data_IF_124902319809
#
_entry.id   IF_124902319809
#
_cell.length_a   1.000
_cell.length_b   1.000
_cell.length_c   1.000
_cell.angle_alpha   90.00
_cell.angle_beta   90.00
_cell.angle_gamma   90.00
#
_symmetry.space_group_name_H-M   'P 1'
#
loop_
_entity.id
_entity.type
_entity.pdbx_description
1 polymer ?
#
# COMPACT_ATOMS: atom_id res chain seq x y z
N UNK A 1 3.78 21.25 10.39
CA UNK A 1 4.87 20.70 9.16
C UNK A 1 4.21 19.38 8.95
N UNK A 2 4.40 19.31 7.59
CA UNK A 2 3.54 17.99 7.42
C UNK A 2 4.89 17.17 7.41
N UNK A 3 4.34 16.02 7.37
CA UNK A 3 5.65 14.33 7.33
C UNK A 3 6.05 14.97 5.71
N UNK A 4 7.17 14.30 5.98
CA UNK A 4 7.69 14.62 4.65
C UNK A 4 7.60 12.69 3.61
N UNK A 5 7.39 13.03 2.21
CA UNK A 5 7.03 12.39 1.76
C UNK A 5 7.89 10.79 1.88
N UNK A 6 7.24 9.89 1.93
CA UNK A 6 8.21 8.47 2.05
C UNK A 6 9.24 8.46 0.16
N UNK A 7 10.35 8.37 0.77
CA UNK A 7 11.03 8.20 -0.81
C UNK A 7 12.57 7.44 -0.29
N UNK A 8 13.23 7.11 -1.50
CA UNK A 8 14.43 6.33 -1.35
C UNK A 8 15.52 7.48 -0.74
N UNK A 9 16.48 7.03 0.35
CA UNK A 9 17.13 7.63 0.64
C UNK A 9 18.13 8.31 0.22
N UNK A 10 18.44 9.73 0.17
CA UNK A 10 19.59 10.17 -1.22
C UNK A 10 20.51 10.24 -0.82
N UNK A 11 21.93 9.44 -0.82
CA UNK A 11 23.06 9.41 -0.63
C UNK A 11 24.32 10.42 -1.14
N UNK A 12 24.42 11.11 -0.82
CA UNK A 12 25.13 12.59 -1.59
C UNK A 12 26.71 12.29 -1.45
N UNK A 13 27.63 11.36 -0.80
CA UNK A 13 28.79 11.16 -0.77
C UNK A 13 29.14 9.86 -0.33
N UNK A 14 28.34 8.60 -1.17
CA UNK A 14 28.57 6.88 -0.85
C UNK A 14 30.34 6.87 -1.21
N UNK A 15 30.71 6.41 -0.43
CA UNK A 15 32.20 5.71 -0.40
C UNK A 15 31.99 4.04 -1.02
N UNK A 16 32.37 4.19 -2.08
CA UNK A 16 31.91 3.13 -3.41
C UNK A 16 32.87 3.06 -4.27
N UNK A 17 33.51 1.99 -4.88
CA UNK A 17 33.86 2.21 -6.06
C UNK A 17 33.41 1.96 -7.04
N UNK A 18 34.13 3.09 -8.61
CA UNK A 18 33.59 3.14 -9.49
C UNK A 18 33.57 1.67 -10.34
N UNK A 19 32.26 1.75 -10.75
CA UNK A 19 32.38 -0.01 -11.84
C UNK A 19 33.09 0.61 -13.45
N UNK A 20 34.33 0.14 -13.87
CA UNK A 20 34.79 0.04 -14.98
C UNK A 20 33.83 -0.97 -15.72
N UNK A 21 33.96 -0.64 -17.25
CA UNK A 21 32.66 -1.29 -18.41
C UNK A 21 33.25 -2.12 -19.08
N UNK A 22 34.88 -2.51 -18.78
CA UNK A 22 35.85 -3.14 -19.35
C UNK A 22 35.39 -4.33 -18.77
N UNK A 23 35.57 -4.83 -17.27
CA UNK A 23 35.10 -5.86 -16.88
C UNK A 23 33.90 -6.71 -17.21
N UNK A 24 33.83 -7.85 -16.29
CA UNK A 24 32.38 -8.56 -17.03
C UNK A 24 31.13 -7.87 -15.83
N UNK A 25 29.89 -8.27 -16.07
CA UNK A 25 28.68 -7.89 -14.67
C UNK A 25 28.98 -9.05 -14.02
N UNK A 26 29.40 -10.16 -14.13
CA UNK A 26 29.60 -11.00 -13.01
C UNK A 26 31.11 -11.21 -12.21
N UNK A 27 31.93 -10.24 -12.39
CA UNK A 27 32.93 -9.62 -11.53
C UNK A 27 32.38 -8.96 -10.46
N UNK A 28 31.64 -7.68 -10.66
CA UNK A 28 30.73 -6.86 -10.13
C UNK A 28 29.57 -7.56 -9.31
N UNK A 29 28.84 -8.14 -9.78
CA UNK A 29 27.92 -9.46 -8.96
C UNK A 29 28.55 -9.88 -7.88
N UNK A 30 29.95 -10.58 -8.08
CA UNK A 30 30.59 -11.66 -6.81
C UNK A 30 30.81 -10.37 -5.63
N UNK A 31 31.17 -8.91 -6.28
CA UNK A 31 31.44 -7.74 -5.14
C UNK A 31 30.38 -7.67 -4.24
N UNK A 32 28.64 -7.45 -4.82
CA UNK A 32 27.98 -6.70 -4.58
C UNK A 32 27.31 -8.07 -3.39
N UNK A 33 27.38 -9.27 -4.05
CA UNK A 33 27.16 -10.18 -3.39
C UNK A 33 28.30 -10.82 -1.72
N UNK A 34 29.37 -10.05 -1.77
CA UNK A 34 30.38 -9.84 -0.98
C UNK A 34 30.09 -8.44 0.61
N UNK A 35 28.64 -7.66 -0.09
CA UNK A 35 28.15 -6.61 0.75
C UNK A 35 28.80 -5.08 0.02
N UNK A 36 29.96 -5.20 -0.79
CA UNK A 36 30.54 -4.08 -1.55
C UNK A 36 29.31 -3.30 -2.00
N UNK A 37 30.05 -1.95 -1.92
CA UNK A 37 29.01 -0.79 -2.67
C UNK A 37 29.71 -0.34 -3.82
N UNK A 38 29.18 -0.37 -5.07
CA UNK A 38 29.67 0.54 -6.24
C UNK A 38 29.13 1.62 -7.05
N UNK A 39 29.49 2.31 -7.75
CA UNK A 39 28.89 3.33 -8.24
C UNK A 39 28.80 3.39 -10.12
N UNK A 40 27.59 2.80 -10.53
CA UNK A 40 27.59 2.67 -12.07
C UNK A 40 27.53 4.17 -12.33
N UNK A 41 28.49 4.65 -13.38
CA UNK A 41 28.14 6.22 -14.08
C UNK A 41 28.33 5.51 -15.79
N UNK A 42 28.22 4.90 -16.12
CA UNK A 42 28.30 3.97 -18.08
C UNK A 42 26.83 3.81 -18.15
N UNK A 43 26.02 2.92 -18.36
CA UNK A 43 24.69 2.96 -19.23
C UNK A 43 23.67 2.04 -18.43
N UNK A 44 22.55 2.45 -18.34
CA UNK A 44 21.93 1.57 -17.26
C UNK A 44 21.50 -0.02 -17.74
N UNK A 45 21.37 -0.23 -19.11
CA UNK A 45 21.72 -1.34 -19.25
C UNK A 45 22.75 -2.22 -18.86
N UNK A 46 24.23 -2.47 -18.42
CA UNK A 46 25.28 -2.88 -18.08
C UNK A 46 24.87 -2.91 -16.48
N UNK A 47 24.39 -1.84 -15.95
CA UNK A 47 23.63 -2.15 -14.45
C UNK A 47 22.49 -3.05 -14.39
N UNK A 48 22.08 -2.86 -14.91
CA UNK A 48 20.99 -4.33 -15.00
C UNK A 48 21.53 -5.96 -15.27
N UNK A 49 22.31 -5.77 -16.48
CA UNK A 49 23.03 -6.59 -16.60
C UNK A 49 24.11 -7.18 -14.93
N UNK A 50 24.60 -5.87 -14.44
CA UNK A 50 25.11 -6.75 -12.76
C UNK A 50 23.90 -7.41 -12.15
N UNK A 51 22.77 -6.58 -12.09
CA UNK A 51 22.03 -6.81 -10.64
C UNK A 51 21.44 -8.31 -11.47
N UNK A 52 21.25 -8.85 -12.91
CA UNK A 52 20.70 -9.81 -13.16
C UNK A 52 21.72 -10.79 -12.88
N UNK A 53 22.75 -11.15 -13.14
CA UNK A 53 24.08 -11.70 -12.73
C UNK A 53 24.45 -12.13 -11.27
N UNK A 54 23.86 -10.48 -10.29
CA UNK A 54 23.84 -10.86 -8.66
C UNK A 54 22.45 -12.05 -8.46
N UNK A 55 21.75 -11.77 -9.02
CA UNK A 55 20.23 -12.51 -8.84
C UNK A 55 20.61 -14.03 -9.42
N UNK A 56 21.10 -14.41 -10.80
CA UNK A 56 21.59 -15.78 -10.95
C UNK A 56 22.68 -16.54 -10.02
N UNK A 57 23.86 -15.32 -9.39
CA UNK A 57 24.93 -15.97 -8.97
C UNK A 57 23.93 -16.38 -7.06
N UNK A 58 23.00 -15.50 -6.64
CA UNK A 58 22.45 -15.96 -5.77
C UNK A 58 21.27 -17.16 -5.21
N UNK A 59 21.31 -17.88 -6.94
CA UNK A 59 20.11 -18.91 -6.77
C UNK A 59 19.27 -18.68 -6.87
N UNK A 60 17.77 -19.47 -6.98
CA UNK A 60 16.37 -18.57 -6.38
C UNK A 60 16.64 -19.26 -5.26
N UNK A 61 15.46 -18.50 -4.43
CA UNK A 61 15.19 -18.65 -2.87
C UNK A 61 14.40 -20.20 -3.06
N UNK A 62 14.97 -20.50 -2.08
CA UNK A 62 14.52 -21.79 -1.16
C UNK A 62 12.71 -21.87 -1.24
N UNK A 63 11.95 -22.94 -2.23
CA UNK A 63 11.01 -23.04 -1.56
C UNK A 63 10.19 -23.52 -0.21
N UNK A 64 11.40 -23.96 0.59
CA UNK A 64 10.71 -24.37 2.07
C UNK A 64 10.87 -23.10 2.59
N UNK A 65 11.53 -22.38 2.41
CA UNK A 65 11.42 -20.85 2.92
C UNK A 65 10.10 -20.41 3.57
N UNK A 66 9.63 -20.28 4.47
CA UNK A 66 8.13 -19.53 4.98
C UNK A 66 8.70 -18.49 6.06
N UNK A 67 7.53 -17.37 6.13
CA UNK A 67 7.18 -16.66 7.64
C UNK A 67 9.22 -15.94 6.94
N UNK A 68 9.63 -15.81 9.13
CA UNK A 68 10.25 -14.82 9.06
C UNK A 68 11.96 -15.29 8.30
N UNK A 69 12.43 -16.54 8.60
CA UNK A 69 13.38 -17.05 7.27
C UNK A 69 12.99 -16.35 5.87
N UNK A 70 12.18 -16.49 5.20
CA UNK A 70 11.82 -16.10 3.66
C UNK A 70 12.03 -14.77 3.86
N UNK A 71 11.43 -14.12 4.82
CA UNK A 71 11.86 -12.09 4.86
C UNK A 71 12.79 -11.86 4.81
N UNK A 72 13.66 -12.80 5.98
CA UNK A 72 14.79 -12.02 6.07
C UNK A 72 16.33 -12.51 4.79
N UNK A 73 15.61 -13.45 4.07
CA UNK A 73 16.81 -13.81 2.97
C UNK A 73 16.18 -12.86 1.66
N UNK A 74 14.94 -12.40 1.64
CA UNK A 74 14.45 -11.38 0.45
C UNK A 74 15.25 -10.12 0.89
N UNK A 75 15.27 -9.45 2.43
CA UNK A 75 15.67 -8.61 3.25
C UNK A 75 17.61 -8.42 2.70
N UNK A 76 17.91 -9.49 2.36
CA UNK A 76 19.18 -9.93 2.76
C UNK A 76 19.53 -9.31 1.04
N UNK A 77 19.27 -10.15 0.27
CA UNK A 77 19.14 -9.97 -1.40
C UNK A 77 19.18 -8.44 -2.25
N UNK A 78 18.10 -8.14 -1.31
CA UNK A 78 17.54 -6.44 -1.86
C UNK A 78 18.93 -5.57 -1.15
N UNK A 79 19.33 -5.82 0.06
CA UNK A 79 20.43 -4.95 1.03
C UNK A 79 21.67 -5.26 -0.07
N UNK A 80 21.77 -6.80 -0.67
CA UNK A 80 22.80 -6.51 -1.76
C UNK A 80 22.94 -5.93 -2.54
N UNK A 81 21.49 -5.69 -3.78
CA UNK A 81 21.50 -5.20 -4.61
C UNK A 81 21.30 -3.56 -4.61
N UNK A 82 20.92 -3.66 -3.44
CA UNK A 82 20.97 -2.13 -3.21
C UNK A 82 22.21 -1.31 -2.87
N UNK A 83 23.62 -2.09 -2.66
CA UNK A 83 24.94 -1.84 -3.20
C UNK A 83 25.39 -1.01 -4.38
N UNK A 84 24.59 -1.24 -5.45
CA UNK A 84 24.60 -0.81 -6.93
C UNK A 84 23.84 0.64 -6.59
N UNK A 85 24.76 1.80 -7.03
CA UNK A 85 24.28 3.08 -7.00
C UNK A 85 24.42 3.57 -7.96
N UNK A 86 23.11 4.48 -8.40
CA UNK A 86 23.44 5.57 -9.71
C UNK A 86 23.54 7.14 -9.68
N UNK A 87 23.59 7.82 -10.30
CA UNK A 87 23.79 9.38 -9.61
C UNK A 87 22.38 9.70 -10.39
N UNK A 88 21.80 10.52 -9.45
CA UNK A 88 20.67 11.77 -9.92
C UNK A 88 21.20 12.94 -9.85
N UNK A 89 20.96 13.88 -10.99
CA UNK A 89 21.14 14.88 -11.29
C UNK A 89 20.15 15.71 -11.61
N UNK A 90 19.31 16.65 -10.69
CA UNK A 90 18.56 17.58 -11.54
C UNK A 90 17.30 16.99 -11.88
N UNK A 91 16.82 15.87 -10.83
CA UNK A 91 15.28 15.08 -11.38
C UNK A 91 15.94 13.96 -12.47
N UNK A 92 16.66 13.36 -13.16
CA UNK A 92 17.01 13.07 -14.06
C UNK A 92 18.18 11.42 -13.29
N UNK A 93 18.10 10.33 -14.08
CA UNK A 93 19.13 9.73 -13.45
C UNK A 93 20.65 9.66 -14.03
N UNK A 94 21.01 10.12 -13.95
CA UNK A 94 22.44 10.93 -14.85
C UNK A 94 23.44 9.70 -15.32
N UNK A 95 22.89 8.52 -15.96
CA UNK A 95 23.68 7.51 -16.90
C UNK A 95 22.96 7.45 -18.46
N UNK A 96 23.46 7.25 -18.91
CA UNK A 96 22.94 6.80 -20.62
C UNK A 96 22.06 5.70 -20.32
N UNK A 97 21.10 5.60 -21.26
CA UNK A 97 19.84 4.50 -21.30
C UNK A 97 19.17 4.50 -20.59
N UNK A 98 19.42 5.73 -19.46
CA UNK A 98 18.21 5.46 -18.56
C UNK A 98 16.97 6.52 -19.05
N UNK A 99 15.36 6.16 -18.74
CA UNK A 99 14.22 6.88 -18.98
C UNK A 99 13.95 7.76 -18.05
N UNK A 100 13.46 8.85 -18.87
CA UNK A 100 12.80 9.87 -17.62
C UNK A 100 11.92 9.22 -16.68
N UNK A 101 12.06 9.66 -15.18
CA UNK A 101 11.09 8.98 -14.24
C UNK A 101 10.37 10.75 -13.66
N UNK A 102 9.51 10.86 -14.20
CA UNK A 102 8.97 12.42 -13.34
C UNK A 102 8.58 12.62 -12.14
N UNK A 103 8.55 11.39 -11.63
CA UNK A 103 8.57 11.24 -9.92
C UNK A 103 9.44 11.88 -8.90
N UNK A 104 10.90 11.77 -9.65
CA UNK A 104 12.02 12.13 -9.03
C UNK A 104 12.05 13.55 -8.96
N UNK A 105 11.37 14.34 -9.29
CA UNK A 105 11.38 16.00 -9.81
C UNK A 105 10.03 16.38 -8.43
N UNK A 106 9.03 15.96 -8.41
CA UNK A 106 8.40 15.66 -7.23
C UNK A 106 9.01 15.11 -5.74
N UNK A 107 9.55 13.94 -5.80
CA UNK A 107 9.95 13.83 -4.89
C UNK A 107 11.67 14.37 -4.64
N UNK A 108 12.28 14.68 -5.04
CA UNK A 108 13.71 15.44 -4.61
C UNK A 108 13.77 16.79 -4.91
N UNK A 109 12.61 17.68 -4.32
CA UNK A 109 12.93 18.78 -5.01
C UNK A 109 13.80 19.99 -4.65
N UNK A 110 14.24 19.40 -3.42
CA UNK A 110 15.30 19.91 -2.18
C UNK A 110 16.63 19.30 -2.87
N UNK A 111 16.86 18.46 -3.69
CA UNK A 111 18.50 17.87 -4.25
C UNK A 111 18.84 17.81 -5.06
N UNK A 112 19.80 18.54 -5.56
CA UNK A 112 20.10 18.41 -7.07
C UNK A 112 21.22 17.48 -7.43
N UNK A 113 21.42 16.43 -6.79
CA UNK A 113 22.66 15.93 -6.81
C UNK A 113 22.87 14.99 -6.01
N UNK A 114 22.60 13.87 -5.87
CA UNK A 114 22.57 12.86 -4.99
C UNK A 114 22.71 11.33 -5.76
N UNK A 115 22.72 10.07 -4.95
CA UNK A 115 23.05 8.44 -5.65
C UNK A 115 21.97 7.61 -4.99
N UNK A 116 20.98 7.21 -5.81
CA UNK A 116 20.59 5.68 -4.65
C UNK A 116 20.66 4.74 -5.51
N UNK A 117 20.20 3.88 -5.05
CA UNK A 117 20.21 2.36 -5.39
C UNK A 117 19.56 2.05 -6.98
N UNK A 118 20.07 1.01 -8.06
CA UNK A 118 19.52 0.75 -9.17
C UNK A 118 17.99 0.39 -8.86
N UNK A 119 17.93 -0.62 -8.02
CA UNK A 119 16.73 -1.40 -7.25
C UNK A 119 15.81 -0.56 -6.99
N UNK A 120 16.12 0.57 -6.52
CA UNK A 120 15.24 1.76 -6.01
C UNK A 120 14.77 2.49 -7.37
N UNK A 121 15.24 3.13 -8.21
CA UNK A 121 15.41 3.89 -9.48
C UNK A 121 14.49 2.56 -10.48
N UNK A 122 14.57 1.51 -10.28
CA UNK A 122 13.38 0.46 -10.92
C UNK A 122 12.43 0.20 -10.41
N UNK A 123 12.58 0.39 -9.27
CA UNK A 123 11.05 0.60 -8.44
C UNK A 123 10.50 1.42 -8.82
N UNK A 124 10.86 3.18 -8.24
CA UNK A 124 10.59 4.33 -8.84
C UNK A 124 10.16 4.56 -10.63
N UNK A 125 10.91 3.47 -11.63
CA UNK A 125 10.36 4.01 -12.82
C UNK A 125 9.10 2.96 -12.86
N UNK A 126 8.81 2.30 -12.03
CA UNK A 126 7.80 1.42 -12.30
C UNK A 126 6.47 1.93 -11.34
N UNK A 127 6.60 2.54 -10.18
CA UNK A 127 6.06 3.49 -9.75
C UNK A 127 5.45 4.76 -10.84
N UNK A 128 6.31 5.18 -11.39
CA UNK A 128 6.18 6.41 -12.34
C UNK A 128 5.20 6.05 -13.40
N UNK A 129 5.67 5.16 -14.31
CA UNK A 129 4.59 4.33 -15.42
C UNK A 129 3.50 4.22 -14.76
N UNK A 130 2.87 3.24 -13.32
CA UNK A 130 1.49 3.33 -13.03
C UNK A 130 0.83 4.86 -12.51
N UNK A 131 1.82 5.93 -11.88
CA UNK A 131 1.14 7.02 -12.12
C UNK A 131 0.55 7.41 -13.26
N UNK A 132 1.32 7.52 -14.50
CA UNK A 132 1.04 8.17 -15.16
C UNK A 132 -0.07 7.82 -16.22
N UNK A 133 0.04 6.13 -16.23
CA UNK A 133 -0.98 5.37 -17.04
C UNK A 133 -2.66 4.96 -16.29
N UNK A 134 -2.03 5.58 -15.25
CA UNK A 134 -3.71 4.61 -14.61
C UNK A 134 -3.88 3.24 -13.89
N UNK A 135 -3.89 2.99 -12.73
CA UNK A 135 -4.75 2.03 -12.95
C UNK A 135 -5.97 2.16 -12.68
N UNK A 136 -6.56 0.58 -13.86
CA UNK A 136 -8.24 1.06 -14.32
C UNK A 136 -9.08 0.24 -12.85
N UNK A 137 -9.58 0.81 -12.78
CA UNK A 137 -11.10 0.19 -11.65
C UNK A 137 -11.95 0.11 -11.80
N UNK A 138 -12.71 -1.26 -12.53
CA UNK A 138 -14.33 -1.53 -13.25
C UNK A 138 -14.88 -0.66 -11.63
N UNK A 139 -14.94 -1.13 -10.79
CA UNK A 139 -15.91 -0.19 -10.12
C UNK A 139 -16.23 1.01 -9.77
N UNK A 140 -15.19 1.84 -10.70
CA UNK A 140 -14.86 2.97 -10.63
C UNK A 140 -15.50 3.51 -12.10
N UNK A 141 -15.21 3.00 -12.85
CA UNK A 141 -15.53 2.84 -14.66
C UNK A 141 -14.74 3.54 -14.89
N UNK A 142 -13.55 4.30 -14.27
CA UNK A 142 -12.46 5.20 -14.73
C UNK A 142 -11.18 4.56 -14.30
N UNK A 143 -9.91 4.72 -14.20
CA UNK A 143 -8.49 4.80 -13.68
C UNK A 143 -8.35 5.74 -12.33
N UNK A 144 -7.61 5.24 -11.69
CA UNK A 144 -6.82 5.97 -10.61
C UNK A 144 -5.24 6.39 -10.76
N UNK A 145 -4.67 7.28 -10.07
CA UNK A 145 -2.98 7.42 -10.47
C UNK A 145 -2.26 7.01 -9.27
N UNK A 146 -2.07 6.17 -8.99
CA UNK A 146 -1.30 5.64 -7.54
C UNK A 146 0.05 6.35 -7.63
N UNK A 147 0.29 7.35 -6.28
CA UNK A 147 1.57 7.69 -6.18
C UNK A 147 2.66 6.86 -6.21
N UNK A 148 3.81 7.09 -6.00
CA UNK A 148 5.01 6.76 -5.52
C UNK A 148 4.92 5.96 -4.11
N UNK A 149 5.33 4.75 -3.62
CA UNK A 149 4.77 4.52 -2.18
C UNK A 149 3.38 3.98 -1.67
N UNK A 150 2.14 4.06 -2.75
CA UNK A 150 0.88 4.36 -2.55
C UNK A 150 0.84 2.60 -2.79
N UNK A 151 -0.18 2.27 -1.95
CA UNK A 151 -0.63 0.51 -2.11
C UNK A 151 -2.11 0.91 -3.29
N UNK A 152 -2.09 -0.04 -3.87
CA UNK A 152 -2.83 -0.04 -5.12
C UNK A 152 -3.43 -1.60 -5.56
N UNK A 153 -4.93 -1.73 -5.22
CA UNK A 153 -5.11 -3.25 -5.14
C UNK A 153 -5.41 -3.63 -6.87
N UNK A 154 -4.59 -4.72 -6.94
CA UNK A 154 -4.15 -5.92 -8.34
C UNK A 154 -5.76 -6.94 -8.18
N UNK A 155 -5.91 -7.29 -7.12
CA UNK A 155 -7.08 -8.04 -7.07
C UNK A 155 -8.65 -7.25 -6.62
N UNK A 156 -9.82 -7.23 -7.80
CA UNK A 156 -10.21 -6.49 -7.15
C UNK A 156 -11.70 -7.27 -6.50
N UNK A 157 -11.74 -8.12 -6.45
CA UNK A 157 -12.94 -9.19 -6.54
C UNK A 157 -13.75 -8.95 -4.62
N UNK A 158 -12.39 -8.35 -3.77
CA UNK A 158 -13.45 -7.64 -2.19
C UNK A 158 -13.83 -6.17 -2.81
N UNK A 159 -13.36 -5.41 -3.78
CA UNK A 159 -14.01 -3.88 -4.01
C UNK A 159 -15.44 -4.21 -5.00
N UNK A 160 -15.21 -5.43 -5.67
CA UNK A 160 -16.78 -5.78 -6.26
C UNK A 160 -17.81 -6.07 -5.47
N UNK A 161 -17.20 -6.79 -4.33
CA UNK A 161 -18.07 -7.82 -2.91
C UNK A 161 -18.70 -6.08 -2.30
N UNK A 162 -17.61 -5.56 -1.61
CA UNK A 162 -18.04 -3.72 -1.25
C UNK A 162 -19.06 -3.27 -1.78
N UNK A 163 -19.07 -2.93 -3.75
CA UNK A 163 -19.87 -2.31 -4.98
C UNK A 163 -21.13 -3.41 -4.43
N UNK A 164 -20.98 -4.13 -4.25
CA UNK A 164 -22.60 -5.25 -4.39
C UNK A 164 -23.00 -4.50 -2.90
N UNK A 165 -22.81 -4.69 -1.71
CA UNK A 165 -23.05 -3.91 -0.42
C UNK A 165 -23.42 -2.82 -0.51
N UNK A 166 -23.00 -2.66 -1.26
CA UNK A 166 -22.77 -0.55 -1.38
C UNK A 166 -23.99 0.07 -2.22
N UNK A 167 -24.19 -1.03 -3.12
CA UNK A 167 -25.40 -0.82 -4.10
C UNK A 167 -26.66 -0.66 -3.30
N UNK A 168 -26.64 -1.54 -2.09
CA UNK A 168 -28.00 -2.20 -1.77
C UNK A 168 -27.99 -1.24 -0.30
N UNK A 169 -26.89 -0.52 -0.18
CA UNK A 169 -27.00 0.36 1.33
C UNK A 169 -27.79 1.29 1.57
N UNK A 170 -29.23 1.27 2.03
CA UNK A 170 -29.96 1.81 2.59
C UNK A 170 -30.08 3.02 4.19
N UNK A 171 -28.92 3.03 4.33
CA UNK A 171 -28.53 4.19 5.83
C UNK A 171 -28.22 5.80 4.97
N UNK A 172 -27.93 6.31 6.30
CA UNK A 172 -27.74 7.73 5.51
C UNK A 172 -26.53 7.70 4.66
N UNK A 173 -26.00 8.77 4.34
CA UNK A 173 -25.65 9.27 3.42
C UNK A 173 -24.61 10.38 3.83
N UNK A 174 -24.93 11.40 4.38
CA UNK A 174 -24.25 12.44 4.60
C UNK A 174 -22.91 12.43 5.12
N UNK A 175 -22.08 11.78 5.65
CA UNK A 175 -21.01 10.98 5.75
C UNK A 175 -19.98 9.65 5.57
N UNK A 176 -18.65 9.75 5.22
CA UNK A 176 -18.45 8.89 5.47
C UNK A 176 -16.96 8.62 6.24
N UNK A 177 -16.18 7.85 6.48
CA UNK A 177 -14.60 7.83 6.61
C UNK A 177 -14.22 6.73 5.87
N UNK A 178 -13.25 6.72 5.10
CA UNK A 178 -12.60 5.90 4.31
C UNK A 178 -10.82 5.49 4.91
N UNK A 179 -10.59 4.48 6.40
CA UNK A 179 -9.88 4.36 6.80
C UNK A 179 -8.76 3.84 6.42
N UNK A 180 -7.55 4.35 6.13
CA UNK A 180 -6.43 3.63 5.25
C UNK A 180 -6.78 3.72 4.19
N UNK A 181 -6.94 4.80 3.58
CA UNK A 181 -7.69 5.03 2.40
C UNK A 181 -6.96 4.52 0.59
N UNK A 182 -5.34 4.56 1.05
CA UNK A 182 -4.43 4.23 0.07
C UNK A 182 -4.56 5.00 -1.18
N UNK A 183 -4.66 3.66 -2.57
CA UNK A 183 -5.12 4.94 -3.67
C UNK A 183 -6.07 5.94 -3.97
N UNK A 184 -7.12 5.47 -2.65
CA UNK A 184 -8.55 5.93 -2.76
C UNK A 184 -9.48 5.70 -3.25
N UNK A 185 -9.46 4.06 -3.46
CA UNK A 185 -10.30 3.24 -4.25
C UNK A 185 -11.91 3.15 -3.61
N UNK A 186 -11.99 3.41 -2.47
CA UNK A 186 -12.71 3.23 -1.29
C UNK A 186 -13.59 4.39 -1.63
N UNK A 187 -12.76 5.48 -1.21
CA UNK A 187 -13.25 7.10 -0.99
C UNK A 187 -13.83 7.32 -2.32
N UNK A 188 -13.30 7.45 -3.39
CA UNK A 188 -13.89 7.21 -4.56
C UNK A 188 -15.20 6.08 -4.77
N UNK A 189 -15.54 5.38 -4.49
CA UNK A 189 -16.79 4.24 -4.64
C UNK A 189 -17.73 4.94 -3.76
N UNK A 190 -17.55 5.42 -2.10
CA UNK A 190 -18.08 6.44 -1.28
C UNK A 190 -18.56 7.18 -2.15
N UNK A 191 -18.13 7.91 -2.81
CA UNK A 191 -18.52 9.58 -3.53
C UNK A 191 -19.81 9.19 -4.53
N UNK A 192 -19.10 8.09 -5.23
CA UNK A 192 -19.70 7.55 -6.23
C UNK A 192 -21.30 7.64 -6.01
N UNK A 193 -21.51 6.57 -4.65
CA UNK A 193 -22.44 6.29 -4.39
C UNK A 193 -23.08 7.16 -3.64
N UNK A 194 -23.09 8.15 -3.72
CA UNK A 194 -23.97 9.37 -3.31
C UNK A 194 -23.27 10.06 -1.77
N UNK A 195 -21.98 9.53 -0.80
CA UNK A 195 -22.11 10.50 0.32
C UNK A 195 -21.66 11.64 0.01
N UNK A 196 -22.32 12.59 0.83
CA UNK A 196 -22.25 14.08 0.88
C UNK A 196 -20.86 14.52 1.43
N UNK A 197 -20.12 13.82 2.35
CA UNK A 197 -18.76 14.51 2.84
C UNK A 197 -18.30 12.67 2.69
N UNK A 198 -17.04 12.57 2.35
CA UNK A 198 -16.32 11.45 2.10
C UNK A 198 -14.86 11.77 2.66
N UNK A 199 -14.33 11.78 4.56
CA UNK A 199 -13.02 11.90 4.98
C UNK A 199 -12.08 10.71 4.93
N UNK A 200 -11.02 11.03 3.57
CA UNK A 200 -10.18 9.64 3.88
C UNK A 200 -9.04 10.04 4.66
N UNK A 201 -8.41 8.86 5.05
CA UNK A 201 -7.44 9.58 6.10
C UNK A 201 -6.40 8.07 5.91
N UNK A 202 -4.81 8.42 5.70
CA UNK A 202 -3.93 7.25 5.63
C UNK A 202 -2.61 7.83 6.60
N UNK A 203 -1.64 6.64 7.02
CA UNK A 203 -0.85 7.21 7.74
C UNK A 203 0.37 7.92 6.80
N UNK A 204 0.11 7.11 5.48
CA UNK A 204 1.28 7.15 4.45
C UNK A 204 0.88 8.53 3.62
N UNK A 205 2.02 9.50 4.01
CA UNK A 205 1.49 10.77 3.58
C UNK A 205 1.43 10.92 1.51
N UNK A 206 2.40 9.84 1.09
CA UNK A 206 2.10 9.52 -0.44
C UNK A 206 0.88 8.87 -0.68
N UNK A 207 0.32 8.05 -0.32
CA UNK A 207 -1.33 7.88 -0.19
C UNK A 207 -2.70 9.09 -0.20
N UNK A 208 -2.00 10.09 1.05
CA UNK A 208 -2.70 11.15 0.73
C UNK A 208 -2.56 12.06 -0.30
N UNK A 209 -0.92 12.29 -0.95
CA UNK A 209 -0.73 12.80 -2.54
C UNK A 209 -1.41 12.52 -3.19
N UNK A 210 -1.60 10.64 -3.42
CA UNK A 210 -2.18 10.14 -4.53
C UNK A 210 -3.57 10.58 -5.10
N UNK A 211 -4.42 10.33 -3.87
CA UNK A 211 -5.78 10.65 -3.21
C UNK A 211 -6.14 12.63 -3.95
N UNK A 212 -5.01 13.29 -3.95
CA UNK A 212 -4.82 14.66 -3.88
C UNK A 212 -5.19 14.98 -5.59
N UNK A 213 -3.76 14.05 -6.05
CA UNK A 213 -4.00 14.53 -7.62
C UNK A 213 -5.05 13.60 -8.49
N UNK A 214 -5.70 12.63 -8.26
CA UNK A 214 -6.59 11.78 -8.47
C UNK A 214 -8.09 13.08 -8.67
N UNK A 215 -7.72 13.67 -6.98
CA UNK A 215 -8.92 14.61 -7.07
C UNK A 215 -9.03 16.09 -8.15
N UNK A 216 -7.46 16.17 -8.46
CA UNK A 216 -7.22 17.23 -9.49
C UNK A 216 -7.52 16.88 -10.89
N UNK A 217 -7.82 15.82 -11.20
CA UNK A 217 -7.88 15.04 -12.58
C UNK A 217 -9.55 14.83 -12.57
N UNK A 218 -10.19 14.99 -11.83
CA UNK A 218 -11.69 14.77 -11.75
C UNK A 218 -12.42 16.41 -12.39
N UNK A 219 -13.60 16.11 -13.47
CA UNK A 219 -13.72 17.32 -14.02
C UNK A 219 -15.00 17.78 -13.01
N UNK A 220 -15.68 16.72 -12.32
CA UNK A 220 -16.49 17.16 -11.32
C UNK A 220 -15.46 17.22 -10.21
N UNK A 221 -15.15 17.56 -8.73
CA UNK A 221 -14.79 17.68 -7.46
C UNK A 221 -15.78 16.36 -7.22
N UNK A 222 -15.41 15.43 -6.51
CA UNK A 222 -15.81 14.36 -5.55
C UNK A 222 -15.88 14.91 -3.91
N UNK A 223 -17.24 14.76 -3.31
CA UNK A 223 -16.56 15.20 -1.92
C UNK A 223 -16.43 14.51 -1.33
N UNK A 224 -14.90 14.67 -1.55
CA UNK A 224 -13.38 13.62 -0.96
C UNK A 224 -12.88 14.37 -0.06
N UNK A 225 -12.12 14.47 1.06
CA UNK A 225 -11.45 15.13 1.72
C UNK A 225 -10.37 14.33 2.19
N UNK A 226 -8.97 14.54 1.66
CA UNK A 226 -7.86 13.17 2.33
C UNK A 226 -7.17 14.56 3.05
N UNK A 227 -6.52 13.26 4.10
CA UNK A 227 -5.44 13.61 5.23
C UNK A 227 -4.84 12.89 5.62
N UNK A 228 -3.36 13.17 6.29
CA UNK A 228 -2.81 11.98 6.42
C UNK A 228 -2.92 11.98 8.09
N UNK A 229 -3.30 10.55 8.57
CA UNK A 229 -3.76 10.02 10.30
C UNK A 229 -3.06 9.06 10.37
N UNK A 230 -2.98 8.55 11.35
CA UNK A 230 -2.56 7.29 11.93
C UNK A 230 -4.31 7.00 12.12
N UNK A 231 -4.91 5.72 11.85
CA UNK A 231 -6.37 5.64 11.55
C UNK A 231 -7.22 6.54 11.78
N UNK A 232 -8.39 7.00 13.11
CA UNK A 232 -9.29 7.83 13.04
C UNK A 232 -8.54 8.99 14.01
N UNK A 233 -7.29 9.12 14.51
CA UNK A 233 -7.06 10.14 15.49
C UNK A 233 -7.43 11.49 15.29
N UNK A 234 -7.11 12.22 13.97
CA UNK A 234 -7.07 13.77 12.92
C UNK A 234 -9.04 13.74 12.74
N UNK A 235 -9.77 12.91 12.89
CA UNK A 235 -11.58 13.00 13.10
C UNK A 235 -12.04 13.28 14.31
N UNK A 236 -12.66 14.59 14.20
CA UNK A 236 -13.53 14.78 14.96
C UNK A 236 -14.93 14.78 15.06
N UNK A 237 -15.57 14.43 14.34
CA UNK A 237 -16.75 14.18 13.75
C UNK A 237 -17.65 13.26 13.47
N UNK A 238 -18.32 12.75 14.47
CA UNK A 238 -18.98 11.71 13.54
C UNK A 238 -19.45 11.33 12.01
N UNK A 239 -19.23 9.58 11.74
CA UNK A 239 -19.87 9.62 10.72
C UNK A 239 -20.95 8.25 10.45
N UNK A 240 -21.72 8.57 9.05
CA UNK A 240 -22.98 7.73 9.36
C UNK A 240 -22.24 6.14 8.69
N UNK A 241 -20.99 6.61 8.07
CA UNK A 241 -20.15 5.29 7.88
C UNK A 241 -18.65 5.28 7.88
N UNK A 242 -18.20 3.74 8.96
CA UNK A 242 -16.72 4.12 9.03
C UNK A 242 -16.26 2.71 7.95
N UNK A 243 -15.44 2.96 6.99
CA UNK A 243 -15.12 1.68 6.43
C UNK A 243 -13.59 1.83 6.01
N UNK A 244 -13.25 0.49 6.63
CA UNK A 244 -11.92 -0.34 6.56
C UNK A 244 -11.37 -1.12 5.65
N UNK A 245 -10.38 -1.06 5.07
CA UNK A 245 -9.78 -2.21 4.00
C UNK A 245 -8.41 -2.60 4.81
N UNK A 246 -8.80 -3.33 6.24
CA UNK A 246 -6.95 -3.46 6.25
C UNK A 246 -6.35 -4.66 6.06
N UNK A 247 -4.92 -3.73 6.56
CA UNK A 247 -4.01 -5.47 5.93
C UNK A 247 -4.61 -7.37 6.38
N UNK A 248 -4.48 -8.09 5.90
CA UNK A 248 -5.19 -9.29 6.35
C UNK A 248 -4.58 -10.15 6.91
N UNK A 249 -2.97 -9.88 7.05
CA UNK A 249 -1.97 -10.78 7.59
C UNK A 249 -1.27 -10.27 8.56
N UNK A 250 -1.98 -11.12 10.39
CA UNK A 250 -0.78 -10.80 11.13
C UNK A 250 0.38 -11.08 11.01
N UNK A 251 1.30 -10.06 10.96
CA UNK A 251 2.97 -10.21 11.23
C UNK A 251 3.73 -8.48 10.91
N UNK A 252 5.19 -8.89 11.21
CA UNK A 252 5.94 -7.84 11.42
C UNK A 252 6.09 -7.52 10.28
N UNK A 253 5.84 -5.82 9.67
CA UNK A 253 5.97 -5.01 9.02
C UNK A 253 7.41 -4.58 8.84
N UNK A 254 8.33 -4.96 7.49
CA UNK A 254 9.98 -4.43 7.62
C UNK A 254 10.06 -3.21 6.67
N UNK A 255 8.75 -3.33 5.33
CA UNK A 255 9.03 -2.50 4.69
C UNK A 255 7.41 -1.14 5.09
N UNK A 256 7.15 -0.10 4.38
CA UNK A 256 6.58 1.29 4.47
C UNK A 256 5.06 0.36 3.28
N UNK A 257 5.68 -0.48 2.29
CA UNK A 257 5.02 -1.18 1.42
C UNK A 257 3.94 -2.60 1.85
N UNK A 258 4.75 -3.32 2.95
CA UNK A 258 4.62 -3.87 3.47
C UNK A 258 2.99 -4.09 4.51
N UNK A 259 3.11 -2.60 5.48
CA UNK A 259 1.88 -2.31 6.24
C UNK A 259 0.75 -2.71 5.22
N UNK A 260 0.26 -2.68 3.88
CA UNK A 260 -1.00 -2.86 3.17
C UNK A 260 -1.24 -4.61 3.30
N UNK A 261 -0.16 -5.15 4.13
CA UNK A 261 -0.31 -6.78 3.76
C UNK A 261 -0.61 -7.41 5.41
N UNK A 262 0.56 -6.64 6.34
CA UNK A 262 0.53 -7.10 7.46
C UNK A 262 -0.02 -6.01 8.54
N UNK A 263 -0.16 -6.81 9.50
CA UNK A 263 -1.35 -5.83 10.79
C UNK A 263 -0.10 -6.30 12.33
N UNK A 264 -0.19 -5.03 13.32
CA UNK A 264 0.06 -5.25 14.61
C UNK A 264 -1.13 -6.06 15.49
N UNK A 265 -0.44 -6.09 16.53
CA UNK A 265 -1.35 -6.88 17.56
C UNK A 265 -2.11 -5.75 18.00
N UNK A 266 -1.95 -4.75 17.77
CA UNK A 266 -2.87 -3.55 18.43
C UNK A 266 -3.99 -2.91 17.75
N UNK A 267 -3.65 -2.62 16.05
CA UNK A 267 -4.32 -1.99 15.00
C UNK A 267 -5.67 -2.21 15.04
N UNK A 268 -6.24 -3.16 14.97
CA UNK A 268 -7.88 -3.95 15.16
C UNK A 268 -8.45 -3.38 16.68
N UNK A 269 -8.08 -3.47 17.63
CA UNK A 269 -8.56 -3.07 19.08
C UNK A 269 -8.47 -1.47 19.18
N UNK A 270 -7.34 -0.97 18.49
CA UNK A 270 -7.61 0.85 18.23
C UNK A 270 -8.33 1.35 17.53
N UNK A 271 -8.44 0.72 16.58
CA UNK A 271 -9.76 1.07 15.11
C UNK A 271 -10.92 1.05 15.76
N UNK A 272 -10.96 -0.49 16.61
CA UNK A 272 -12.47 -0.64 17.11
C UNK A 272 -12.94 0.63 18.11
N UNK A 273 -11.85 0.87 19.01
CA UNK A 273 -12.05 1.66 20.36
C UNK A 273 -12.49 3.30 19.42
N UNK A 274 -11.64 3.51 18.74
CA UNK A 274 -12.01 5.02 18.32
C UNK A 274 -12.65 4.96 17.18
N UNK A 275 -13.21 3.77 16.29
CA UNK A 275 -14.38 4.15 15.78
C UNK A 275 -15.74 3.76 16.25
N UNK A 276 -15.86 3.07 18.00
CA UNK A 276 -16.92 3.11 18.68
C UNK A 276 -17.44 4.62 19.11
N UNK A 277 -16.47 5.34 19.43
CA UNK A 277 -16.90 7.07 19.33
C UNK A 277 -16.51 8.20 18.12
N UNK A 278 -16.68 7.42 17.17
CA UNK A 278 -17.23 8.16 15.82
C UNK A 278 -18.18 7.74 15.06
N UNK A 279 -19.23 7.20 15.88
CA UNK A 279 -20.36 7.08 15.07
C UNK A 279 -21.83 7.77 15.31
N UNK A 280 -21.99 8.27 14.24
CA UNK A 280 -23.38 8.90 13.96
C UNK A 280 -24.40 7.41 15.00
N UNK A 281 -25.83 8.10 15.35
CA UNK A 281 -26.88 7.19 15.56
C UNK A 281 -27.17 6.34 14.30
N UNK A 282 -27.59 5.28 14.53
CA UNK A 282 -27.57 4.10 13.15
C UNK A 282 -26.18 3.87 12.34
N UNK A 283 -25.23 4.58 12.35
CA UNK A 283 -23.65 4.06 11.75
C UNK A 283 -23.28 2.73 11.79
N UNK A 284 -22.61 3.10 11.12
CA UNK A 284 -22.17 1.49 10.83
C UNK A 284 -20.77 1.65 10.67
N UNK A 285 -19.96 0.37 11.25
CA UNK A 285 -18.69 0.09 10.65
C UNK A 285 -18.51 -1.20 9.46
N UNK A 286 -17.95 -1.09 8.40
CA UNK A 286 -17.62 -1.77 6.93
C UNK A 286 -16.31 -2.17 7.09
N UNK A 287 -15.92 -3.91 7.35
CA UNK A 287 -14.19 -4.52 7.57
C UNK A 287 -14.68 -4.89 5.83
N UNK A 288 -13.48 -4.37 4.91
CA UNK A 288 -13.03 -5.33 3.92
C UNK A 288 -12.00 -6.34 3.81
N UNK A 289 -12.35 -7.75 3.95
CA UNK A 289 -11.68 -8.43 4.79
C UNK A 289 -11.34 -9.59 3.88
N UNK A 290 -10.24 -10.84 4.07
CA UNK A 290 -10.25 -12.02 3.79
C UNK A 290 -10.16 -13.04 4.75
N UNK A 291 -10.21 -14.13 4.46
CA UNK A 291 -10.53 -15.08 5.26
C UNK A 291 -8.82 -15.75 5.40
N UNK A 292 -7.80 -15.07 4.30
CA UNK A 292 -6.65 -15.24 4.40
C UNK A 292 -6.04 -15.67 5.85
N UNK A 293 -6.21 -15.10 6.88
CA UNK A 293 -5.85 -15.33 8.31
C UNK A 293 -5.92 -16.25 8.31
N UNK A 294 -7.23 -17.00 8.60
CA UNK A 294 -7.63 -18.26 9.53
C UNK A 294 -6.86 -18.97 8.36
N UNK A 295 -7.26 -19.43 7.12
CA UNK A 295 -6.39 -20.14 6.07
C UNK A 295 -4.68 -19.94 6.52
N UNK A 296 -3.80 -19.09 6.98
CA UNK A 296 -2.75 -19.08 6.98
C UNK A 296 -1.96 -19.47 8.63
N UNK A 297 -3.07 -18.87 9.50
CA UNK A 297 -2.86 -18.85 10.95
C UNK A 297 -3.95 -19.17 11.29
N UNK A 298 -4.42 -20.24 11.26
CA UNK A 298 -5.66 -20.99 12.26
C UNK A 298 -5.58 -20.63 14.00
N UNK A 299 -4.45 -20.13 14.11
CA UNK A 299 -3.54 -20.55 15.64
C UNK A 299 -4.19 -18.76 16.25
N UNK A 300 -4.26 -18.17 15.50
CA UNK A 300 -4.85 -16.78 15.43
C UNK A 300 -5.96 -16.33 15.69
N UNK A 301 -6.65 -15.86 16.75
CA UNK A 301 -8.16 -15.36 17.14
C UNK A 301 -8.55 -14.82 16.10
N UNK A 302 -9.23 -14.73 14.97
CA UNK A 302 -10.40 -13.45 14.37
C UNK A 302 -10.29 -12.33 15.05
N UNK A 303 -9.77 -11.35 14.46
CA UNK A 303 -9.49 -9.80 14.78
C UNK A 303 -11.29 -9.46 15.16
N UNK A 304 -12.42 -9.69 13.89
CA UNK A 304 -13.48 -9.09 13.89
C UNK A 304 -14.05 -9.86 14.69
N UNK A 305 -13.95 -11.50 15.05
CA UNK A 305 -14.55 -12.19 16.03
C UNK A 305 -14.69 -12.12 17.35
N UNK A 306 -13.61 -11.68 17.53
CA UNK A 306 -13.02 -11.45 18.62
C UNK A 306 -13.83 -10.05 19.44
N UNK A 307 -13.71 -9.25 18.15
CA UNK A 307 -14.62 -7.76 18.73
C UNK A 307 -16.07 -7.91 18.74
N UNK A 308 -16.68 -8.79 18.28
CA UNK A 308 -18.33 -9.16 18.51
C UNK A 308 -18.51 -9.81 19.92
N UNK A 309 -17.20 -10.62 20.26
CA UNK A 309 -17.16 -11.48 21.25
C UNK A 309 -16.97 -10.09 22.78
N UNK A 310 -16.44 -9.20 22.30
CA UNK A 310 -16.35 -8.01 23.33
C UNK A 310 -17.76 -7.39 24.05
N UNK A 311 -18.05 -7.40 22.64
CA UNK A 311 -20.07 -6.46 22.68
C UNK A 311 -19.81 -4.91 22.25
N UNK A 312 -18.73 -4.25 21.93
CA UNK A 312 -19.10 -2.96 21.18
C UNK A 312 -19.74 -2.84 20.10
N UNK A 313 -20.06 -3.99 19.48
CA UNK A 313 -20.66 -3.87 18.18
C UNK A 313 -21.52 -5.27 17.93
N UNK A 314 -22.26 -4.70 17.21
CA UNK A 314 -23.26 -6.18 16.72
C UNK A 314 -23.00 -6.34 15.33
N UNK A 315 -23.03 -8.11 15.05
CA UNK A 315 -23.20 -8.16 13.92
C UNK A 315 -24.39 -7.57 12.96
N UNK A 316 -24.61 -7.06 12.03
CA UNK A 316 -25.45 -6.72 11.07
C UNK A 316 -25.41 -7.21 10.07
N UNK A 317 -24.44 -7.29 9.04
CA UNK A 317 -24.77 -7.82 7.68
C UNK A 317 -22.89 -9.01 7.18
N UNK A 318 -23.14 -9.88 7.34
CA UNK A 318 -21.81 -10.77 7.03
C UNK A 318 -21.66 -11.30 5.31
N UNK A 319 -21.08 -10.69 3.97
CA UNK A 319 -20.98 -11.40 3.18
C UNK A 319 -19.80 -11.84 2.44
N UNK A 320 -19.58 -13.25 2.14
CA UNK A 320 -18.67 -13.92 1.32
C UNK A 320 -18.49 -13.93 -0.35
N UNK A 321 -17.40 -13.95 -0.39
CA UNK A 321 -17.31 -14.75 -2.46
C UNK A 321 -16.05 -15.12 -1.95
N UNK A 322 -16.57 -16.13 -2.86
CA UNK A 322 -15.01 -17.47 -3.17
C UNK A 322 -14.52 -16.19 -4.51
N UNK A 323 -13.13 -16.69 -4.03
CA UNK A 323 -11.95 -16.12 -4.95
C UNK A 323 -11.93 -16.81 -6.33
N UNK A 324 -11.84 -16.22 -7.28
CA UNK A 324 -11.15 -16.87 -8.79
C UNK A 324 -10.31 -17.58 -8.79
N UNK A 325 -9.80 -18.97 -8.81
CA UNK A 325 -8.49 -19.56 -9.20
C UNK A 325 -7.43 -18.87 -10.01
N UNK A 326 -6.79 -18.90 -9.97
CA UNK A 326 -5.65 -18.49 -11.09
C UNK A 326 -4.80 -19.33 -11.48
N UNK A 327 -5.11 -19.64 -12.28
CA UNK A 327 -3.93 -20.61 -13.32
C UNK A 327 -3.97 -22.20 -12.61
N UNK A 328 -5.73 -22.46 -12.68
CA UNK A 328 -6.32 -24.16 -12.62
C UNK A 328 -6.07 -24.26 -11.12
N UNK A 329 -5.34 -23.69 -10.12
CA UNK A 329 -5.23 -24.34 -8.22
C UNK A 329 -6.85 -23.58 -7.88
N UNK A 330 -7.06 -24.99 -7.23
CA UNK A 330 -8.51 -24.46 -6.59
C UNK A 330 -8.01 -23.36 -5.49
N UNK A 331 -8.87 -22.47 -5.22
CA UNK A 331 -8.44 -21.56 -4.01
C UNK A 331 -9.54 -21.93 -3.00
N UNK A 332 -9.36 -21.85 -1.38
CA UNK A 332 -10.34 -21.69 -0.05
C UNK A 332 -10.54 -20.23 0.38
N UNK A 333 -9.73 -19.63 -0.71
CA UNK A 333 -9.75 -18.18 -0.53
C UNK A 333 -11.19 -17.13 -0.62
N UNK A 334 -11.66 -16.88 0.50
CA UNK A 334 -12.97 -16.16 0.14
C UNK A 334 -12.61 -14.67 0.52
N UNK A 335 -13.11 -13.66 -0.22
CA UNK A 335 -13.49 -12.37 0.40
C UNK A 335 -14.50 -11.80 1.02
N UNK A 336 -14.67 -10.65 2.05
CA UNK A 336 -15.79 -10.37 3.11
C UNK A 336 -15.64 -9.12 3.10
N UNK A 337 -17.24 -9.08 3.55
CA UNK A 337 -17.66 -7.43 3.72
C UNK A 337 -18.10 -8.25 5.14
N UNK A 338 -17.52 -7.36 6.08
CA UNK A 338 -18.56 -7.44 7.51
C UNK A 338 -18.69 -6.52 8.11
N UNK A 339 -20.19 -5.95 8.24
CA UNK A 339 -21.02 -4.62 8.47
C UNK A 339 -20.95 -4.95 10.00
N UNK A 340 -21.27 -3.93 10.97
CA UNK A 340 -21.00 -3.87 12.40
C UNK A 340 -22.24 -2.74 12.71
N UNK A 341 -22.62 -2.76 14.01
CA UNK A 341 -23.84 -1.46 13.96
C UNK A 341 -22.98 -1.55 15.70
N UNK A 342 -23.14 0.09 16.33
CA UNK A 342 -22.94 0.03 17.59
C UNK A 342 -24.06 -0.83 18.50
N UNK A 343 -23.74 -0.96 19.57
CA UNK A 343 -24.71 -1.52 20.76
C UNK A 343 -25.14 -0.10 20.96
N UNK A 344 -26.82 -0.10 20.94
CA UNK A 344 -27.17 1.27 21.48
C UNK A 344 -27.20 1.13 23.02
N UNK A 345 -26.78 2.12 23.52
CA UNK A 345 -26.42 2.55 24.91
C UNK A 345 -28.42 2.65 25.24
N UNK A 346 -29.00 1.92 26.22
CA UNK A 346 -30.16 1.88 26.41
C UNK A 346 -30.63 3.18 26.84
N UNK A 347 -31.54 3.69 26.16
CA UNK A 347 -32.11 5.16 26.14
C UNK A 347 -32.81 4.84 27.50
N UNK A 348 -32.34 4.57 28.25
CA UNK A 348 -32.75 5.11 30.17
C UNK A 348 -31.97 5.89 30.82
N UNK A 349 -32.33 7.06 31.16
CA UNK A 349 -32.11 7.62 32.41
C UNK A 349 -32.71 8.86 32.43
#
# INVERSE_FOLDING_TARGET
MFAPFHRPEPLFQPRADAVDRRRDPDHYARRLAQGEWLRLVDTYGYGADILDALNYGLGPISDSLTGDPLRQERRRRRTLAAGLLVPVERGAVAIRGADPILLLNDLYRDVDRFWLPLVDIQALRTADRRFRQGVPYSVLGHALHPWYGTYAPKRTEHLELFGTWLSAYGGLKDTAIDVGTGCGVLAFMLARAGFADVRAVDVNPNAVESVRRDLARQAERPAIRVRTSNLLEVVRQPADLIVFNPPWIAGIVDDPLDTALFYDDDLFERFFDESSGLLNPQGKVVLVFSNVLTLLRPDLPHPIEAELERGRFVLDTHLTRRVRATRGRKTREKVEIWVLSSVEADADH
#
